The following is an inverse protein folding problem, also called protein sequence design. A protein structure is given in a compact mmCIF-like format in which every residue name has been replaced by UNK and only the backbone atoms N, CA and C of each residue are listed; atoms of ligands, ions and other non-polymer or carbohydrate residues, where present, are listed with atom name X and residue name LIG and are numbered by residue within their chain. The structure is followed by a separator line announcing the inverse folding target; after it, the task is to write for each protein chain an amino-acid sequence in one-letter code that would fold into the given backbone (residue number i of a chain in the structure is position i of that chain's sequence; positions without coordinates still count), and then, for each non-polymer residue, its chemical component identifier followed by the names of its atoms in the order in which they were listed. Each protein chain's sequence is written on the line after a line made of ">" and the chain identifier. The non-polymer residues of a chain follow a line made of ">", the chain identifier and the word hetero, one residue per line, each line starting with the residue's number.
data_IF_481414182425
#
_entry.id   IF_481414182425
#
_cell.length_a   1.000
_cell.length_b   1.000
_cell.length_c   1.000
_cell.angle_alpha   90.00
_cell.angle_beta   90.00
_cell.angle_gamma   90.00
#
_symmetry.space_group_name_H-M   'P 1'
#
loop_
_entity.id
_entity.type
_entity.pdbx_description
1 polymer ?
#
# COMPACT_ATOMS: atom_id res chain seq x y z
N UNK A 1 16.79 12.70 -9.10
CA UNK A 1 16.13 13.69 -10.00
C UNK A 1 15.20 14.63 -9.11
N UNK A 2 14.79 14.15 -7.60
CA UNK A 2 14.05 14.98 -6.60
C UNK A 2 15.21 16.47 -6.60
N UNK A 3 16.85 16.64 -5.84
CA UNK A 3 17.30 17.73 -5.71
C UNK A 3 17.46 18.65 -6.94
N UNK A 4 17.53 18.10 -8.11
CA UNK A 4 17.99 18.60 -9.32
C UNK A 4 16.49 19.58 -9.90
N UNK A 5 15.33 19.07 -9.43
CA UNK A 5 14.17 19.93 -9.25
C UNK A 5 14.05 20.93 -8.56
N UNK A 6 14.61 20.81 -7.27
CA UNK A 6 14.22 21.82 -5.75
C UNK A 6 15.86 22.53 -6.11
N UNK A 7 16.45 22.45 -6.42
CA UNK A 7 18.08 22.85 -6.05
C UNK A 7 18.30 24.55 -7.57
N UNK A 8 18.45 23.13 -8.61
CA UNK A 8 18.91 23.88 -9.67
C UNK A 8 17.81 24.41 -10.53
N UNK A 9 16.53 23.36 -10.81
CA UNK A 9 15.26 24.04 -11.39
C UNK A 9 14.63 25.06 -10.76
N UNK A 10 14.20 25.32 -9.51
CA UNK A 10 13.66 25.61 -8.67
C UNK A 10 12.19 26.28 -8.58
N UNK A 11 11.94 24.48 -8.57
CA UNK A 11 10.43 24.20 -8.66
C UNK A 11 10.04 24.30 -7.30
N UNK A 12 8.43 25.31 -7.33
CA UNK A 12 8.11 25.57 -6.03
C UNK A 12 7.15 24.56 -4.97
N UNK A 13 7.22 23.37 -5.93
CA UNK A 13 6.36 22.08 -5.90
C UNK A 13 6.94 20.96 -6.73
N UNK A 14 7.07 19.86 -6.37
CA UNK A 14 6.97 19.19 -7.25
C UNK A 14 5.84 17.81 -7.09
N UNK A 15 4.92 17.63 -8.20
CA UNK A 15 3.96 16.55 -8.07
C UNK A 15 4.46 14.55 -8.35
N UNK A 16 4.59 13.95 -7.77
CA UNK A 16 5.41 12.84 -8.64
C UNK A 16 5.27 11.48 -7.34
N UNK A 17 6.39 10.80 -7.56
CA UNK A 17 6.46 9.37 -6.63
C UNK A 17 4.98 8.52 -7.23
N UNK A 18 5.10 7.08 -6.87
CA UNK A 18 3.92 6.47 -7.18
C UNK A 18 3.65 4.96 -6.65
N UNK A 19 5.17 4.84 -6.47
CA UNK A 19 5.68 3.45 -4.73
C UNK A 19 5.60 4.24 -3.34
N UNK A 20 5.71 3.84 -2.30
CA UNK A 20 5.67 4.17 -0.90
C UNK A 20 7.47 4.05 -0.70
N UNK A 21 8.12 3.51 -1.56
CA UNK A 21 9.76 3.06 -1.79
C UNK A 21 10.22 4.34 -2.06
N UNK A 22 9.75 4.65 -3.49
CA UNK A 22 10.36 6.10 -4.17
C UNK A 22 10.00 7.37 -3.63
N UNK A 23 8.93 7.40 -2.51
CA UNK A 23 8.70 8.32 -1.33
C UNK A 23 9.87 8.67 -0.78
N UNK A 24 9.49 7.11 0.13
CA UNK A 24 10.47 7.17 1.15
C UNK A 24 11.76 7.17 0.99
N UNK A 25 12.41 7.50 -0.62
CA UNK A 25 13.62 7.72 -0.75
C UNK A 25 13.87 8.87 -1.41
N UNK A 26 12.96 9.63 -1.47
CA UNK A 26 12.98 11.66 -2.02
C UNK A 26 13.12 11.93 -0.76
N UNK A 27 12.04 11.55 0.24
CA UNK A 27 11.60 12.06 1.05
C UNK A 27 12.43 13.29 2.21
N UNK A 28 13.61 12.40 2.23
CA UNK A 28 15.27 13.43 2.87
C UNK A 28 15.27 14.78 2.94
N UNK A 29 15.39 14.36 0.86
CA UNK A 29 15.60 15.64 0.04
C UNK A 29 14.75 16.38 -0.17
N UNK A 30 13.33 16.29 0.01
CA UNK A 30 12.27 17.84 0.42
C UNK A 30 12.21 18.32 1.97
N UNK A 31 12.99 17.71 2.87
CA UNK A 31 12.93 18.02 4.15
C UNK A 31 14.06 18.75 4.09
N UNK A 32 15.08 18.42 3.42
CA UNK A 32 16.52 18.99 3.50
C UNK A 32 16.91 20.57 3.55
N UNK A 33 15.60 20.59 2.06
CA UNK A 33 15.57 21.72 1.15
C UNK A 33 14.55 22.28 1.28
N UNK A 34 13.73 22.17 2.50
CA UNK A 34 12.13 22.69 2.82
C UNK A 34 11.26 23.01 1.57
N UNK A 35 11.10 21.96 0.49
CA UNK A 35 10.58 21.35 -0.81
C UNK A 35 9.60 21.18 -0.31
N UNK A 36 8.29 21.67 -1.36
CA UNK A 36 6.64 20.43 -1.34
C UNK A 36 7.23 19.59 -2.43
N UNK A 37 6.55 18.53 -1.78
CA UNK A 37 6.25 17.34 -2.96
C UNK A 37 4.69 17.24 -2.44
N UNK A 38 3.97 17.32 -3.52
CA UNK A 38 2.41 16.23 -3.67
C UNK A 38 2.64 15.17 -3.87
N UNK A 39 2.26 14.53 -3.12
CA UNK A 39 1.80 12.93 -3.43
C UNK A 39 0.49 11.98 -3.92
N UNK A 40 0.17 11.95 -4.95
CA UNK A 40 -1.30 11.98 -5.68
C UNK A 40 -1.50 10.26 -5.82
N UNK A 41 -1.02 9.38 -4.96
CA UNK A 41 -1.23 8.25 -4.49
C UNK A 41 -1.56 7.65 -3.18
N UNK A 42 -2.28 6.64 -3.06
CA UNK A 42 -2.19 5.96 -1.51
C UNK A 42 -1.47 5.43 -1.38
N UNK A 43 -1.42 5.10 -0.11
CA UNK A 43 -0.26 4.79 0.70
C UNK A 43 -0.48 4.34 2.14
N UNK A 44 0.64 3.59 2.97
CA UNK A 44 0.30 2.85 4.11
C UNK A 44 -0.13 3.58 5.78
N UNK A 45 -0.32 4.60 5.36
CA UNK A 45 -0.67 5.70 6.83
C UNK A 45 1.02 5.77 7.28
N UNK A 46 1.21 5.71 8.56
CA UNK A 46 2.37 5.56 9.26
C UNK A 46 3.17 6.69 9.14
N UNK A 47 3.06 7.89 8.48
CA UNK A 47 4.25 8.88 7.78
C UNK A 47 3.68 9.71 7.75
N UNK A 48 4.31 11.02 8.47
CA UNK A 48 4.48 12.56 8.71
C UNK A 48 5.28 13.14 8.06
N UNK A 49 5.05 14.38 7.53
CA UNK A 49 6.24 15.12 6.90
C UNK A 49 5.42 16.33 6.68
N UNK A 50 6.21 17.38 7.20
CA UNK A 50 5.49 18.70 6.82
C UNK A 50 5.75 19.53 5.19
N UNK A 51 7.07 18.24 4.46
CA UNK A 51 6.82 18.77 3.01
C UNK A 51 6.15 18.34 1.95
N UNK A 52 4.74 17.20 3.10
CA UNK A 52 4.37 16.49 1.77
C UNK A 52 3.15 16.80 2.43
N UNK A 53 2.25 16.84 0.86
CA UNK A 53 0.77 17.14 0.55
C UNK A 53 0.22 15.60 0.48
N UNK A 54 -0.34 14.59 1.12
CA UNK A 54 -0.97 13.43 0.49
C UNK A 54 -2.15 13.70 0.44
N UNK A 55 -2.37 12.87 -1.22
CA UNK A 55 -4.17 12.91 -1.40
C UNK A 55 -4.77 12.31 -1.86
N UNK A 56 -3.74 11.27 -1.34
CA UNK A 56 -4.65 9.80 -2.19
C UNK A 56 -5.08 8.81 -0.54
N UNK A 57 -5.55 8.42 -0.42
CA UNK A 57 -6.52 7.75 0.91
C UNK A 57 -5.15 6.81 1.04
N UNK A 58 -5.06 6.82 2.95
CA UNK A 58 -3.92 5.52 3.11
C UNK A 58 -4.97 4.55 3.37
N UNK A 59 -3.68 3.23 3.91
CA UNK A 59 -4.57 1.90 3.65
C UNK A 59 -5.91 1.96 4.89
N UNK A 60 -6.29 2.68 5.66
CA UNK A 60 -6.92 2.20 7.06
C UNK A 60 -8.19 2.73 6.24
N UNK A 61 -8.14 3.98 4.91
CA UNK A 61 -9.47 4.57 4.56
C UNK A 61 -10.18 3.76 3.32
N UNK A 62 -9.11 3.09 2.68
CA UNK A 62 -9.65 2.03 1.34
C UNK A 62 -9.61 0.85 2.14
N UNK A 63 -8.70 -0.13 2.36
CA UNK A 63 -8.63 -1.39 2.67
C UNK A 63 -9.44 -1.60 3.24
N UNK A 64 -10.15 -1.38 4.76
CA UNK A 64 -10.87 -0.98 5.69
C UNK A 64 -12.47 -1.29 5.57
N UNK A 65 -12.61 -0.22 4.45
CA UNK A 65 -14.11 -0.13 3.74
C UNK A 65 -14.13 -1.37 2.50
N UNK A 66 -12.98 -1.55 1.77
CA UNK A 66 -13.22 -2.58 1.01
C UNK A 66 -13.71 -3.98 1.36
N UNK A 67 -12.64 -3.73 2.50
CA UNK A 67 -13.11 -5.49 3.32
C UNK A 67 -14.64 -5.67 4.30
N UNK A 68 -14.59 -4.59 4.48
CA UNK A 68 -16.12 -4.60 5.40
C UNK A 68 -17.29 -4.47 3.91
N UNK A 69 -17.29 -4.14 2.90
CA UNK A 69 -17.97 -4.13 1.74
C UNK A 69 -18.31 -5.40 1.19
N UNK A 70 -16.98 -6.00 1.44
CA UNK A 70 -16.96 -7.15 0.36
C UNK A 70 -17.49 -8.54 1.43
N UNK A 71 -17.19 -8.64 2.88
CA UNK A 71 -17.97 -9.01 3.87
C UNK A 71 -19.05 -9.05 3.82
N UNK A 72 -19.61 -8.26 3.89
CA UNK A 72 -21.38 -7.56 3.78
C UNK A 72 -21.65 -8.04 2.22
N UNK A 73 -21.20 -7.78 1.16
CA UNK A 73 -21.71 -7.68 -0.29
C UNK A 73 -21.74 -9.56 -0.82
N UNK A 74 -21.00 -10.08 -0.02
CA UNK A 74 -20.81 -11.29 -1.08
C UNK A 74 -20.61 -12.25 0.04
N UNK A 75 -20.41 -12.11 1.53
CA UNK A 75 -21.00 -13.19 2.52
C UNK A 75 -19.14 -13.34 2.74
N UNK A 76 -18.27 -12.85 1.98
CA UNK A 76 -17.13 -13.59 2.59
C UNK A 76 -16.19 -13.56 3.34
N UNK A 77 -15.91 -14.77 3.76
CA UNK A 77 -14.88 -14.82 5.02
C UNK A 77 -13.81 -15.51 5.05
N UNK A 78 -13.52 -15.88 4.03
CA UNK A 78 -12.23 -16.38 3.87
C UNK A 78 -11.18 -16.00 2.74
N UNK A 79 -10.15 -14.97 3.34
CA UNK A 79 -9.33 -13.91 2.42
C UNK A 79 -7.98 -14.83 2.28
N UNK A 80 -7.29 -14.51 0.71
CA UNK A 80 -5.89 -14.95 0.35
C UNK A 80 -5.13 -13.52 0.11
N UNK A 81 -4.33 -13.27 1.05
CA UNK A 81 -3.52 -11.62 0.77
C UNK A 81 -2.59 -11.97 0.36
N UNK A 82 -2.07 -11.63 -0.98
CA UNK A 82 -0.92 -11.56 -2.09
C UNK A 82 -0.85 -9.79 -2.51
N UNK A 83 0.69 -9.77 -2.32
CA UNK A 83 1.29 -8.61 -2.56
C UNK A 83 2.69 -8.87 -3.29
N UNK A 84 2.63 -7.27 -3.63
CA UNK A 84 4.62 -7.37 -4.02
C UNK A 84 5.09 -7.12 -2.87
N UNK A 85 6.50 -7.09 -2.83
CA UNK A 85 7.30 -7.69 -1.73
C UNK A 85 8.00 -6.21 -1.66
N UNK A 86 7.18 -5.47 -1.49
CA UNK A 86 7.97 -3.71 -0.71
C UNK A 86 6.55 -3.26 0.47
N UNK A 87 7.07 -2.23 1.71
CA UNK A 87 6.26 -1.52 2.19
C UNK A 87 5.33 -1.61 1.81
N UNK A 88 4.61 -1.20 1.06
CA UNK A 88 3.12 -0.90 0.61
C UNK A 88 2.16 -2.21 1.06
N UNK A 89 2.31 -3.39 0.50
CA UNK A 89 1.49 -4.73 0.32
C UNK A 89 1.78 -5.35 1.85
N UNK A 90 2.85 -4.86 1.98
CA UNK A 90 3.25 -5.39 4.23
C UNK A 90 2.70 -4.84 4.78
N UNK A 91 2.45 -3.62 5.17
CA UNK A 91 2.22 -3.04 6.10
C UNK A 91 0.52 -2.70 5.68
N UNK A 92 -0.04 -2.65 4.29
CA UNK A 92 -1.43 -3.10 4.06
C UNK A 92 -2.16 -4.49 4.46
N UNK A 93 -1.44 -5.31 4.06
CA UNK A 93 -1.85 -6.50 4.34
C UNK A 93 -1.64 -7.13 5.85
N UNK A 94 -0.70 -6.29 7.00
CA UNK A 94 -1.41 -6.50 7.85
C UNK A 94 -2.04 -5.78 9.04
N UNK A 95 -2.73 -4.81 8.18
CA UNK A 95 -3.75 -4.32 8.34
C UNK A 95 -4.93 -4.52 8.20
N UNK A 96 -5.25 -5.56 6.86
CA UNK A 96 -6.20 -6.11 6.23
C UNK A 96 -6.69 -7.44 7.20
N UNK A 97 -5.07 -8.19 7.42
CA UNK A 97 -5.83 -9.49 8.73
C UNK A 97 -5.57 -9.03 9.83
N UNK A 98 -5.37 -8.14 10.56
CA UNK A 98 -5.91 -7.75 11.48
C UNK A 98 -7.29 -6.90 11.74
N UNK A 99 -7.88 -6.70 10.68
CA UNK A 99 -9.10 -5.85 10.59
C UNK A 99 -10.20 -7.33 10.14
N UNK A 100 -9.66 -8.20 9.29
CA UNK A 100 -10.35 -9.31 9.17
C UNK A 100 -10.75 -10.47 9.93
N UNK A 101 -9.46 -10.46 10.88
CA UNK A 101 -9.45 -11.26 12.10
C UNK A 101 -10.17 -11.14 13.16
N UNK A 102 -10.06 -9.60 13.56
CA UNK A 102 -10.32 -8.94 14.46
C UNK A 102 -12.21 -8.39 14.68
N UNK A 103 -12.53 -8.01 13.52
CA UNK A 103 -13.57 -7.00 13.47
C UNK A 103 -15.01 -7.95 12.15
N UNK A 104 -14.49 -8.97 11.70
CA UNK A 104 -15.35 -9.31 10.72
C UNK A 104 -15.90 -10.75 11.34
N UNK A 105 -16.63 -10.82 11.39
CA UNK A 105 -17.25 -11.81 12.23
C UNK A 105 -17.00 -13.28 11.77
N UNK A 106 -16.40 -14.20 11.90
CA UNK A 106 -16.15 -15.77 11.48
C UNK A 106 -15.31 -15.50 9.99
N UNK A 107 -14.51 -14.61 10.19
CA UNK A 107 -13.68 -14.30 8.95
C UNK A 107 -12.03 -14.55 9.53
N UNK A 108 -11.20 -15.10 8.00
CA UNK A 108 -9.90 -15.53 8.31
C UNK A 108 -9.09 -15.34 7.04
N UNK A 109 -7.85 -15.10 7.59
CA UNK A 109 -7.10 -15.34 6.20
C UNK A 109 -6.19 -16.50 5.80
N UNK A 110 -6.71 -17.18 4.98
CA UNK A 110 -5.75 -18.32 4.55
C UNK A 110 -4.91 -18.70 3.92
N UNK A 111 -4.27 -17.76 2.93
CA UNK A 111 -2.83 -17.77 2.95
C UNK A 111 -2.76 -15.87 3.03
N UNK A 112 -1.36 -15.71 2.80
CA UNK A 112 -0.18 -14.58 2.34
C UNK A 112 0.69 -15.28 1.76
N UNK A 113 0.92 -14.47 0.80
CA UNK A 113 2.31 -14.78 0.14
C UNK A 113 2.50 -13.06 -1.00
N UNK A 114 4.00 -12.64 -0.81
CA UNK A 114 4.65 -11.65 -1.49
C UNK A 114 5.06 -11.91 -2.68
N UNK A 115 6.00 -11.53 -3.93
CA UNK A 115 6.90 -11.68 -5.07
C UNK A 115 7.35 -10.07 -5.13
N UNK A 116 8.57 -10.49 -5.30
CA UNK A 116 9.15 -9.55 -5.58
C UNK A 116 9.05 -8.42 -6.85
N UNK A 117 9.30 -7.48 -6.76
CA UNK A 117 9.00 -6.36 -8.23
C UNK A 117 9.69 -6.95 -9.42
N UNK A 118 8.89 -7.06 -10.40
CA UNK A 118 9.10 -7.87 -11.77
C UNK A 118 9.03 -8.98 -11.57
N UNK A 119 8.71 -9.64 -10.83
CA UNK A 119 7.97 -11.75 -10.71
C UNK A 119 7.08 -11.87 -11.52
N UNK A 120 7.18 -12.59 -12.45
CA UNK A 120 6.46 -13.07 -13.63
C UNK A 120 5.69 -14.31 -13.68
N UNK A 121 6.05 -15.69 -12.48
CA UNK A 121 6.09 -16.85 -12.17
C UNK A 121 5.16 -17.63 -11.40
N UNK A 122 3.36 -17.28 -11.59
CA UNK A 122 2.50 -16.71 -10.18
C UNK A 122 2.39 -18.33 -10.36
N UNK A 123 2.83 -19.86 -10.85
CA UNK A 123 1.97 -20.70 -11.03
C UNK A 123 1.71 -21.69 -9.50
N UNK A 124 2.86 -21.30 -9.10
CA UNK A 124 2.83 -21.95 -7.40
C UNK A 124 1.61 -21.41 -6.56
N UNK A 125 1.11 -20.12 -6.47
CA UNK A 125 0.51 -19.40 -5.68
C UNK A 125 -0.64 -19.57 -6.12
N UNK A 126 -0.95 -19.34 -7.78
CA UNK A 126 -2.73 -19.76 -7.88
C UNK A 126 -3.12 -21.11 -7.98
N UNK A 127 -2.04 -22.10 -7.84
CA UNK A 127 -2.34 -23.93 -7.90
C UNK A 127 -2.70 -23.51 -5.77
N UNK A 128 -1.88 -22.78 -4.91
CA UNK A 128 -1.97 -22.58 -3.40
C UNK A 128 -3.73 -22.15 -3.31
N UNK A 129 -4.33 -20.78 -3.99
CA UNK A 129 -5.47 -20.19 -3.94
C UNK A 129 -6.35 -21.21 -4.46
N UNK A 130 -6.07 -21.72 -5.45
CA UNK A 130 -7.05 -22.88 -6.40
C UNK A 130 -7.64 -23.98 -4.61
N UNK A 131 -6.43 -24.60 -4.25
CA UNK A 131 -6.48 -25.48 -3.10
C UNK A 131 -7.27 -24.91 -1.83
N UNK A 132 -6.76 -23.75 -1.68
CA UNK A 132 -7.22 -23.24 -0.25
C UNK A 132 -8.99 -22.58 -0.63
N UNK A 133 -9.42 -22.34 -1.43
CA UNK A 133 -10.90 -21.55 -2.07
C UNK A 133 -11.01 -20.64 -1.14
N UNK A 134 -10.29 -19.20 -1.06
CA UNK A 134 -10.83 -18.56 -0.50
C UNK A 134 -12.33 -17.90 -1.25
N UNK A 135 -13.53 -17.42 -0.28
CA UNK A 135 -14.36 -16.92 -1.03
C UNK A 135 -14.48 -15.44 -2.39
#
# INVERSE_FOLDING_TARGET
>A
KAKKLLVNDKCAAVMGCWTSASRKAVLPVFEQYNGMLYYPTFYEGLEQSKNVIYTGQEATQQIIAGLDWVNKTKGAKTFYLLGSDYIWPRTSNKIARKHIEGHLQGAKVVGEEYFPLGHTQFNSVINKIKLTKPD
#
